data_IF_164836627636
#
_entry.id   IF_164836627636
#
_cell.length_a   1.000
_cell.length_b   1.000
_cell.length_c   1.000
_cell.angle_alpha   90.00
_cell.angle_beta   90.00
_cell.angle_gamma   90.00
#
_symmetry.space_group_name_H-M   'P 1'
#
loop_
_entity.id
_entity.type
_entity.pdbx_description
1 polymer ?
#
# COMPACT_ATOMS: atom_id res chain seq x y z
N UNK A 1 -19.80 12.08 14.29
CA UNK A 1 -19.71 10.96 15.66
C UNK A 1 -18.46 10.04 14.78
N UNK A 2 -17.08 9.98 15.58
CA UNK A 2 -15.72 9.51 14.42
C UNK A 2 -16.22 7.91 14.66
N UNK A 3 -16.24 7.43 13.35
CA UNK A 3 -16.59 6.04 13.68
C UNK A 3 -14.89 5.29 14.16
N UNK A 4 -14.56 4.63 15.41
CA UNK A 4 -13.63 4.12 15.65
C UNK A 4 -12.98 2.82 15.00
N UNK A 5 -14.22 2.59 14.45
CA UNK A 5 -14.05 0.71 14.27
C UNK A 5 -13.73 0.69 12.58
N UNK A 6 -14.31 1.82 11.66
CA UNK A 6 -13.99 1.97 10.42
C UNK A 6 -13.91 3.84 10.24
N UNK A 7 -12.38 3.97 10.87
CA UNK A 7 -11.87 5.27 10.47
C UNK A 7 -11.73 6.21 8.89
N UNK A 8 -12.24 7.32 9.12
CA UNK A 8 -12.34 7.95 7.51
C UNK A 8 -11.09 7.72 6.59
N UNK A 9 -9.92 7.82 7.41
CA UNK A 9 -8.34 7.50 7.05
C UNK A 9 -8.45 5.99 5.96
N UNK A 10 -9.46 5.24 6.08
CA UNK A 10 -9.66 4.01 5.18
C UNK A 10 -10.86 4.51 4.36
N UNK A 11 -11.24 5.20 4.15
CA UNK A 11 -12.33 5.06 3.50
C UNK A 11 -12.23 6.60 2.54
N UNK A 12 -11.51 7.46 2.55
CA UNK A 12 -11.51 8.63 1.55
C UNK A 12 -10.73 8.30 0.35
N UNK A 13 -10.24 7.36 -0.04
CA UNK A 13 -10.16 7.10 -0.90
C UNK A 13 -10.87 6.65 -2.41
N UNK A 14 -10.07 6.01 -3.54
CA UNK A 14 -11.65 5.33 -4.16
C UNK A 14 -12.25 4.36 -3.98
N UNK A 15 -11.86 3.46 -3.18
CA UNK A 15 -12.63 2.40 -2.76
C UNK A 15 -12.22 2.01 -1.33
N UNK A 16 -13.26 2.01 0.04
CA UNK A 16 -12.56 1.43 0.94
C UNK A 16 -11.10 0.68 1.43
N UNK A 17 -10.38 1.29 1.68
CA UNK A 17 -8.91 0.17 1.84
C UNK A 17 -8.99 -1.20 2.37
N UNK A 18 -10.20 -1.59 3.12
CA UNK A 18 -10.18 -3.09 3.40
C UNK A 18 -10.82 -3.72 2.46
N UNK A 19 -11.28 -3.42 1.06
CA UNK A 19 -11.61 -4.34 0.00
C UNK A 19 -10.24 -4.55 -0.67
N UNK A 20 -9.45 -4.42 -0.59
CA UNK A 20 -8.12 -4.62 -1.63
C UNK A 20 -7.42 -4.97 -0.32
N UNK A 21 -7.06 -4.87 0.79
CA UNK A 21 -6.17 -5.40 2.16
C UNK A 21 -6.26 -6.85 2.18
N UNK A 22 -7.79 -7.37 2.71
CA UNK A 22 -8.18 -8.38 2.67
C UNK A 22 -8.04 -9.62 1.70
N UNK A 23 -8.04 -8.89 0.04
CA UNK A 23 -7.39 -9.86 -0.51
C UNK A 23 -5.66 -10.54 -0.61
N UNK A 24 -5.71 -9.58 -0.09
CA UNK A 24 -3.56 -9.95 0.67
C UNK A 24 -3.41 -10.91 1.73
N UNK A 25 -2.03 -11.55 1.58
CA UNK A 25 -1.45 -11.93 2.47
C UNK A 25 -1.58 -11.39 3.49
N UNK A 26 -1.18 -11.36 5.07
CA UNK A 26 -0.68 -10.44 6.05
C UNK A 26 0.29 -9.65 5.86
N UNK A 27 1.11 -9.89 5.46
CA UNK A 27 2.21 -8.82 5.76
C UNK A 27 1.92 -7.69 4.06
N UNK A 28 1.04 -8.08 2.90
CA UNK A 28 1.07 -7.44 2.29
C UNK A 28 -0.27 -6.20 2.49
N UNK A 29 -1.20 -7.09 3.46
CA UNK A 29 -2.34 -6.10 3.37
C UNK A 29 -1.91 -5.23 4.47
N UNK A 30 -1.23 -5.65 5.71
CA UNK A 30 -0.37 -4.75 6.34
C UNK A 30 0.24 -3.00 5.88
N UNK A 31 1.20 -3.61 4.56
CA UNK A 31 1.94 -2.70 3.62
C UNK A 31 1.00 -1.44 3.30
N UNK A 32 -0.10 -2.28 2.24
CA UNK A 32 -1.03 -1.45 2.06
C UNK A 32 -1.77 -0.85 2.63
N UNK A 33 -2.25 -0.82 3.56
CA UNK A 33 -2.91 0.20 4.63
C UNK A 33 -1.85 1.20 4.94
N UNK A 34 -0.60 0.74 5.18
CA UNK A 34 0.18 1.79 5.80
C UNK A 34 0.75 2.61 4.60
N UNK A 35 0.41 1.90 3.67
CA UNK A 35 0.01 2.95 2.02
C UNK A 35 -1.17 3.89 1.83
N UNK A 36 -1.76 3.49 2.00
CA UNK A 36 -3.09 4.04 1.94
C UNK A 36 -3.67 5.19 2.87
N UNK A 37 -3.23 4.61 3.92
CA UNK A 37 -3.49 6.02 5.39
C UNK A 37 -2.05 6.81 5.62
N UNK A 38 -1.58 7.09 4.69
CA UNK A 38 0.08 7.54 5.27
C UNK A 38 -0.52 8.71 5.56
N UNK A 39 -1.36 9.29 4.38
CA UNK A 39 -1.13 11.02 4.39
C UNK A 39 -2.25 11.43 5.98
N UNK A 40 -2.87 10.71 6.09
CA UNK A 40 -4.15 11.21 6.90
C UNK A 40 -4.29 10.87 8.44
N UNK A 41 -3.30 9.84 8.85
CA UNK A 41 -2.52 9.40 10.23
C UNK A 41 -1.05 9.67 10.82
N UNK A 42 -0.14 8.83 10.15
CA UNK A 42 1.35 8.80 10.79
C UNK A 42 2.49 9.30 9.47
N UNK A 43 2.00 9.72 8.60
CA UNK A 43 2.95 10.44 7.51
C UNK A 43 3.93 9.71 7.01
N UNK A 44 4.94 9.69 7.14
CA UNK A 44 6.67 9.00 6.33
C UNK A 44 6.62 7.84 7.41
N UNK A 45 6.10 7.95 8.74
CA UNK A 45 6.14 6.34 9.64
C UNK A 45 5.16 5.74 8.86
N UNK A 46 4.22 5.76 8.44
CA UNK A 46 3.15 4.70 8.27
C UNK A 46 4.07 4.02 6.67
N UNK A 47 4.87 5.08 6.07
CA UNK A 47 5.43 4.46 5.05
C UNK A 47 6.64 3.83 4.99
N UNK A 48 7.48 4.41 6.72
CA UNK A 48 8.45 2.95 6.42
C UNK A 48 7.95 1.53 7.54
N UNK A 49 6.93 1.77 7.57
CA UNK A 49 6.06 0.57 8.68
C UNK A 49 5.51 -0.10 6.97
N UNK A 50 5.45 0.16 6.04
CA UNK A 50 5.05 0.25 4.96
C UNK A 50 6.36 -1.08 4.36
N UNK A 51 7.46 -0.18 4.05
CA UNK A 51 8.41 -0.61 3.68
C UNK A 51 8.86 -1.84 4.60
N UNK A 52 9.00 -2.08 5.94
CA UNK A 52 9.37 -2.75 6.69
C UNK A 52 8.39 -4.15 6.40
N UNK A 53 7.02 -4.35 6.43
CA UNK A 53 6.46 -4.93 6.13
C UNK A 53 6.39 -6.12 4.35
N UNK A 54 6.88 -5.26 3.51
CA UNK A 54 7.35 -5.66 2.48
C UNK A 54 8.89 -6.18 2.03
N UNK A 55 9.67 -5.81 3.41
CA UNK A 55 10.86 -7.38 3.38
C UNK A 55 11.13 -8.16 3.83
N UNK A 56 9.69 -7.89 5.33
CA UNK A 56 9.42 -9.01 5.31
C UNK A 56 8.83 -10.29 4.78
N UNK A 57 7.94 -9.89 3.96
CA UNK A 57 7.11 -10.38 3.83
C UNK A 57 8.31 -11.26 2.30
N UNK A 58 9.18 -10.28 1.48
CA UNK A 58 10.35 -10.92 0.80
C UNK A 58 11.11 -11.36 1.25
N UNK A 59 11.85 -11.42 2.20
CA UNK A 59 12.89 -12.51 2.88
C UNK A 59 12.16 -13.87 3.72
N UNK A 60 10.74 -13.75 3.78
CA UNK A 60 9.90 -15.09 4.00
C UNK A 60 9.24 -15.79 2.96
N UNK A 61 9.65 -14.99 1.95
CA UNK A 61 8.68 -15.57 0.37
C UNK A 61 7.11 -15.82 0.91
N UNK A 62 6.98 -14.69 1.54
CA UNK A 62 5.19 -14.22 1.53
C UNK A 62 4.64 -13.96 0.26
N UNK A 63 3.63 -15.04 -0.22
CA UNK A 63 3.29 -14.31 -1.45
C UNK A 63 2.15 -13.53 -1.45
N UNK A 64 2.04 -12.26 -2.29
CA UNK A 64 1.10 -11.35 -2.08
C UNK A 64 -0.05 -11.43 -1.84
N UNK A 65 -0.49 -12.69 -2.37
CA UNK A 65 -1.97 -12.93 -2.24
C UNK A 65 -2.47 -14.13 -1.51
N UNK A 66 -3.50 -13.77 -0.76
CA UNK A 66 -3.28 -15.16 0.10
C UNK A 66 -4.04 -16.58 -0.72
N UNK A 67 -5.09 -16.29 -1.67
CA UNK A 67 -5.83 -16.96 -2.29
C UNK A 67 -5.78 -16.81 -3.91
N UNK A 68 -5.14 -17.52 -4.73
CA UNK A 68 -5.00 -16.97 -6.05
C UNK A 68 -6.36 -16.30 -6.84
N UNK A 69 -7.51 -16.87 -6.50
CA UNK A 69 -8.74 -16.36 -7.28
C UNK A 69 -8.60 -15.18 -7.04
N UNK A 70 -7.95 -13.76 -6.06
CA UNK A 70 -7.93 -12.89 -6.02
C UNK A 70 -7.33 -12.19 -6.51
N UNK A 71 -6.64 -12.35 -7.34
CA UNK A 71 -5.22 -11.64 -8.41
C UNK A 71 -6.29 -10.47 -9.06
N UNK A 72 -7.26 -11.12 -10.19
CA UNK A 72 -7.56 -10.00 -11.14
C UNK A 72 -8.59 -9.20 -10.40
N UNK A 73 -9.19 -9.61 -9.49
CA UNK A 73 -9.63 -8.22 -8.72
C UNK A 73 -8.64 -7.33 -7.66
N UNK A 74 -7.73 -8.08 -7.03
CA UNK A 74 -6.14 -7.26 -6.54
C UNK A 74 -5.61 -6.13 -7.14
N UNK A 75 -5.57 -6.56 -8.94
CA UNK A 75 -4.52 -5.98 -10.21
C UNK A 75 -5.94 -4.91 -10.24
N UNK A 76 -7.31 -5.24 -10.35
CA UNK A 76 -8.24 -3.94 -10.96
C UNK A 76 -8.04 -2.88 -9.80
N UNK A 77 -8.31 -3.05 -8.64
CA UNK A 77 -7.78 -2.14 -7.26
C UNK A 77 -6.94 -1.58 -7.22
N UNK A 78 -5.71 -2.19 -7.82
CA UNK A 78 -4.15 -1.44 -7.30
C UNK A 78 -4.13 -1.07 -8.52
N UNK A 79 -4.28 -0.96 -10.23
CA UNK A 79 -4.86 -0.02 -11.23
C UNK A 79 -6.12 1.14 -10.90
N UNK A 80 -6.75 1.17 -10.08
CA UNK A 80 -7.31 2.23 -9.53
C UNK A 80 -6.64 3.02 -8.66
N UNK A 81 -5.89 2.63 -7.84
CA UNK A 81 -4.86 3.81 -6.96
C UNK A 81 -3.85 4.36 -7.47
N UNK A 82 -3.55 3.45 -8.67
CA UNK A 82 -2.36 4.13 -9.45
C UNK A 82 -2.71 4.92 -10.66
N UNK A 83 -4.13 4.74 -11.45
CA UNK A 83 -4.64 5.80 -11.85
C UNK A 83 -4.93 6.96 -11.29
N UNK A 84 -5.54 7.19 -9.81
CA UNK A 84 -5.89 8.57 -9.28
C UNK A 84 -4.42 8.81 -8.54
N UNK A 85 -3.61 8.58 -8.56
CA UNK A 85 -2.24 8.57 -7.62
C UNK A 85 -2.58 8.95 -6.65
N UNK A 86 -3.51 7.65 -6.07
CA UNK A 86 -3.80 7.73 -4.58
C UNK A 86 -2.52 7.77 -3.49
N UNK A 87 -2.63 8.63 -2.92
CA UNK A 87 -1.60 9.14 -1.76
C UNK A 87 -0.50 9.76 -2.51
N UNK A 88 -0.06 10.14 -3.62
CA UNK A 88 1.11 10.03 -4.20
C UNK A 88 1.88 8.90 -4.36
N UNK A 89 1.20 8.10 -4.50
CA UNK A 89 1.68 6.83 -4.79
C UNK A 89 1.84 6.09 -5.79
N UNK A 90 1.52 6.53 -7.13
CA UNK A 90 1.43 6.08 -7.82
C UNK A 90 2.10 4.82 -8.58
N UNK A 91 3.86 5.05 -8.56
CA UNK A 91 4.42 4.48 -8.95
C UNK A 91 4.97 2.78 -7.94
N UNK A 92 4.25 3.14 -7.04
CA UNK A 92 4.46 1.74 -6.21
C UNK A 92 3.00 1.10 -5.94
N UNK A 93 1.89 1.78 -6.39
CA UNK A 93 0.70 1.19 -6.79
C UNK A 93 0.48 0.77 -8.24
N UNK A 94 1.75 0.86 -9.38
CA UNK A 94 1.80 0.19 -10.54
C UNK A 94 2.85 -1.15 -10.40
N UNK A 95 3.45 -0.85 -9.08
CA UNK A 95 4.57 -1.97 -8.91
C UNK A 95 3.87 -2.62 -8.71
N UNK A 96 2.43 -2.73 -7.97
CA UNK A 96 1.76 -3.83 -7.55
C UNK A 96 0.94 -4.98 -8.50
N UNK A 97 0.65 -3.82 -9.28
CA UNK A 97 0.19 -4.41 -10.73
C UNK A 97 1.18 -5.57 -11.88
N UNK A 98 2.33 -5.60 -11.47
CA UNK A 98 3.09 -6.08 -12.45
C UNK A 98 4.11 -6.75 -11.84
N UNK A 99 3.88 -7.42 -10.62
CA UNK A 99 4.67 -8.39 -9.32
C UNK A 99 6.37 -8.62 -9.91
N UNK A 100 6.40 -9.20 -11.39
CA UNK A 100 7.75 -9.41 -11.37
C UNK A 100 8.69 -8.99 -12.12
N UNK A 101 7.87 -7.48 -12.19
CA UNK A 101 8.47 -6.24 -12.63
C UNK A 101 9.07 -4.56 -11.59
N UNK A 102 8.37 -5.29 -10.51
CA UNK A 102 8.87 -3.46 -9.75
C UNK A 102 9.56 -3.76 -8.70
N UNK A 103 10.25 -3.04 -8.22
CA UNK A 103 10.91 -2.89 -7.21
C UNK A 103 10.65 -1.92 -5.76
N UNK A 104 9.28 -2.88 -5.52
CA UNK A 104 8.53 -1.99 -4.28
C UNK A 104 8.97 -1.51 -3.61
N UNK A 105 10.10 -2.27 -2.20
CA UNK A 105 11.37 -1.62 -1.57
C UNK A 105 11.87 -0.22 -2.19
N UNK A 106 12.70 -0.27 -3.34
CA UNK A 106 12.95 0.56 -3.95
C UNK A 106 12.45 1.90 -4.04
N UNK A 107 10.86 1.78 -4.78
CA UNK A 107 10.12 3.01 -4.50
C UNK A 107 9.09 3.58 -3.33
N UNK A 108 9.14 2.45 -2.35
CA UNK A 108 9.09 3.10 -1.04
C UNK A 108 10.03 4.09 -0.25
N UNK A 109 11.60 3.39 -0.17
CA UNK A 109 12.47 4.47 -0.06
C UNK A 109 12.88 5.63 -0.41
N UNK A 110 12.08 6.09 -1.94
CA UNK A 110 12.29 6.74 -3.10
C UNK A 110 11.45 7.55 -2.20
N UNK A 111 10.28 7.44 -1.99
CA UNK A 111 8.98 8.35 -1.48
C UNK A 111 9.30 8.72 -0.21
N UNK A 112 10.21 7.96 0.68
CA UNK A 112 10.57 8.46 2.04
C UNK A 112 11.47 9.36 2.47
N UNK A 113 12.31 9.62 1.21
CA UNK A 113 14.02 10.13 0.92
C UNK A 113 13.52 11.43 0.48
N UNK A 114 12.19 11.82 -0.26
CA UNK A 114 11.64 12.86 -0.75
C UNK A 114 10.97 13.52 0.41
N UNK A 115 10.19 12.87 0.96
CA UNK A 115 9.56 13.66 1.87
C UNK A 115 10.30 14.14 2.98
N UNK A 116 11.34 13.15 3.30
CA UNK A 116 12.06 13.61 4.49
C UNK A 116 13.08 14.87 4.07
N UNK A 117 13.31 14.91 2.80
CA UNK A 117 14.01 16.35 1.83
C UNK A 117 12.87 17.41 1.80
N UNK A 118 12.22 17.10 1.64
CA UNK A 118 10.99 18.16 1.57
C UNK A 118 11.06 18.88 2.60
N UNK A 119 10.72 18.17 4.38
CA UNK A 119 10.67 18.41 5.38
C UNK A 119 11.65 19.37 6.07
N UNK A 120 12.42 19.51 5.59
CA UNK A 120 14.17 20.42 6.23
C UNK A 120 13.82 21.74 5.58
#
# INVERSE_FOLDING_TARGET
>A
MTDNINPSHYKDGPFECIELSRLLSSDWGQAVQYCFRWQHKNGVEDLKKALWFVNDALVHGIPIYAVSDWADLASALFHTLAREDWAGLKSVWDAFTVWHRGDIPGLLKDKINEIEKEGK
#
